data_IF_089297627220
#
_entry.id   IF_089297627220
#
_cell.length_a   1.000
_cell.length_b   1.000
_cell.length_c   1.000
_cell.angle_alpha   90.00
_cell.angle_beta   90.00
_cell.angle_gamma   90.00
#
_symmetry.space_group_name_H-M   'P 1'
#
loop_
_entity.id
_entity.type
_entity.pdbx_description
1 polymer ?
#
# COMPACT_ATOMS: atom_id res chain seq x y z
N UNK A 1 -16.46 -12.75 -7.98
CA UNK A 1 -16.34 -11.28 -8.63
C UNK A 1 -15.26 -10.38 -9.05
N UNK A 2 -15.36 -10.39 -9.66
CA UNK A 2 -14.08 -8.86 -10.37
C UNK A 2 -13.85 -7.77 -9.21
N UNK A 3 -12.71 -7.22 -9.22
CA UNK A 3 -12.20 -6.43 -8.40
C UNK A 3 -12.26 -5.43 -9.81
N UNK A 4 -12.65 -3.87 -9.59
CA UNK A 4 -12.29 -3.39 -10.66
C UNK A 4 -10.68 -2.46 -9.85
N UNK A 5 -9.35 -2.66 -10.52
CA UNK A 5 -8.39 -1.80 -10.03
C UNK A 5 -8.43 -0.74 -11.13
N UNK A 6 -8.11 0.40 -10.03
CA UNK A 6 -7.18 1.80 -10.78
C UNK A 6 -6.45 2.39 -9.92
N UNK A 7 -5.26 2.41 -10.82
CA UNK A 7 -4.14 3.27 -10.24
C UNK A 7 -3.74 4.29 -10.84
N UNK A 8 -3.62 5.24 -10.10
CA UNK A 8 -3.12 6.57 -10.88
C UNK A 8 -1.42 7.15 -9.82
N UNK A 9 -0.61 7.40 -10.69
CA UNK A 9 0.93 7.39 -10.89
C UNK A 9 1.43 8.86 -11.10
N UNK A 10 1.58 9.47 -10.17
CA UNK A 10 2.36 10.79 -10.70
C UNK A 10 3.71 10.41 -10.66
N UNK A 11 4.09 9.03 -10.28
CA UNK A 11 5.28 8.87 -10.24
C UNK A 11 6.24 7.98 -11.18
N UNK A 12 7.55 8.20 -11.66
CA UNK A 12 7.99 7.06 -12.47
C UNK A 12 8.83 6.24 -11.45
N UNK A 13 7.97 5.10 -11.81
CA UNK A 13 8.59 3.94 -11.32
C UNK A 13 10.43 3.01 -11.67
N UNK A 14 10.29 3.44 -12.83
CA UNK A 14 11.84 3.34 -13.41
C UNK A 14 12.90 4.24 -12.42
N UNK A 15 12.46 5.48 -12.18
CA UNK A 15 13.38 6.61 -11.28
C UNK A 15 13.68 5.90 -9.75
N UNK A 16 12.82 5.20 -9.60
CA UNK A 16 13.68 4.48 -8.10
C UNK A 16 14.58 3.58 -8.04
N UNK A 17 14.63 3.46 -6.63
CA UNK A 17 16.22 2.54 -6.76
C UNK A 17 15.69 1.14 -6.76
N UNK A 18 16.24 0.27 -6.79
CA UNK A 18 16.02 -1.14 -7.03
C UNK A 18 15.27 -1.81 -5.41
N UNK A 19 15.83 -1.21 -4.38
CA UNK A 19 15.33 -1.42 -3.51
C UNK A 19 13.87 -0.73 -2.82
N UNK A 20 13.60 0.31 -3.68
CA UNK A 20 12.36 1.05 -3.27
C UNK A 20 11.17 -0.10 -3.81
N UNK A 21 11.66 0.20 -5.53
CA UNK A 21 10.72 -1.05 -6.35
C UNK A 21 10.53 -1.86 -5.98
N UNK A 22 11.35 -3.10 -5.31
CA UNK A 22 10.94 -4.09 -4.74
C UNK A 22 10.16 -3.95 -3.31
N UNK A 23 10.48 -2.99 -2.71
CA UNK A 23 9.35 -3.04 -1.32
C UNK A 23 8.17 -2.70 -1.97
N UNK A 24 7.71 -1.55 -2.99
CA UNK A 24 6.95 -1.00 -3.40
C UNK A 24 5.74 -2.49 -3.81
N UNK A 25 6.24 -3.11 -4.91
CA UNK A 25 5.72 -4.21 -5.29
C UNK A 25 5.41 -5.35 -3.79
N UNK A 26 6.46 -5.70 -3.30
CA UNK A 26 5.58 -6.47 -1.94
C UNK A 26 4.79 -5.76 -1.30
N UNK A 27 4.74 -4.63 -1.24
CA UNK A 27 3.40 -3.86 -0.02
C UNK A 27 2.58 -4.01 -0.95
N UNK A 28 2.46 -3.76 -2.30
CA UNK A 28 1.21 -3.46 -3.03
C UNK A 28 0.90 -5.52 -3.11
N UNK A 29 1.79 -6.17 -3.50
CA UNK A 29 1.13 -7.64 -3.53
C UNK A 29 0.26 -7.64 -1.82
N UNK A 30 0.86 -7.91 -0.98
CA UNK A 30 0.30 -7.75 0.32
C UNK A 30 -1.23 -7.17 0.47
N UNK A 31 -1.11 -5.96 0.27
CA UNK A 31 -2.34 -4.91 0.11
C UNK A 31 -3.40 -5.97 -0.78
N UNK A 32 -2.73 -6.16 -2.00
CA UNK A 32 -3.77 -6.46 -2.59
C UNK A 32 -4.60 -7.88 -2.58
N UNK A 33 -3.67 -8.73 -1.67
CA UNK A 33 -4.07 -10.03 -1.14
C UNK A 33 -5.15 -10.00 -0.28
N UNK A 34 -5.05 -8.75 0.90
CA UNK A 34 -5.75 -8.40 1.80
C UNK A 34 -7.35 -8.16 1.41
N UNK A 35 -7.44 -6.88 0.48
CA UNK A 35 -8.73 -6.93 -0.46
C UNK A 35 -8.86 -8.30 -0.84
N UNK A 36 -8.61 -9.05 -1.56
CA UNK A 36 -8.71 -10.16 -1.57
C UNK A 36 -9.67 -11.56 -1.14
N UNK A 37 -8.85 -11.46 -0.17
CA UNK A 37 -9.59 -12.31 1.10
C UNK A 37 -10.56 -12.09 2.01
N UNK A 38 -10.47 -10.60 2.13
CA UNK A 38 -10.85 -10.26 3.45
C UNK A 38 -12.13 -9.13 3.25
N UNK A 39 -12.07 -8.40 2.21
CA UNK A 39 -12.47 -7.13 1.51
C UNK A 39 -13.73 -7.70 0.72
N UNK A 40 -15.15 -7.46 1.08
CA UNK A 40 -16.06 -7.62 0.23
C UNK A 40 -15.94 -6.56 -1.12
N UNK A 41 -14.80 -6.17 -1.80
CA UNK A 41 -14.79 -4.66 -2.31
C UNK A 41 -14.78 -5.33 -3.69
N UNK A 42 -15.39 -3.81 -4.29
CA UNK A 42 -15.57 -4.04 -5.58
C UNK A 42 -14.82 -3.00 -6.50
N UNK A 43 -13.93 -2.29 -5.81
CA UNK A 43 -13.13 -1.22 -6.45
C UNK A 43 -12.24 -0.82 -5.44
N UNK A 44 -10.68 -0.65 -6.04
CA UNK A 44 -9.92 -0.38 -5.22
C UNK A 44 -9.11 0.57 -6.05
N UNK A 45 -8.33 1.15 -5.47
CA UNK A 45 -7.78 2.61 -5.29
C UNK A 45 -6.42 2.73 -4.94
N UNK A 46 -5.48 2.87 -6.43
CA UNK A 46 -4.15 2.78 -5.98
C UNK A 46 -3.29 4.21 -6.45
N UNK A 47 -3.06 5.30 -5.22
CA UNK A 47 -2.34 6.57 -5.78
C UNK A 47 -0.84 6.18 -5.25
N UNK A 48 0.28 6.83 -6.21
CA UNK A 48 1.37 7.02 -5.82
C UNK A 48 2.01 8.13 -6.13
N UNK A 49 2.79 8.79 -5.56
CA UNK A 49 3.19 10.18 -5.73
C UNK A 49 4.77 10.38 -4.74
N UNK A 50 5.50 11.28 -5.15
CA UNK A 50 6.34 11.75 -4.57
C UNK A 50 6.26 12.92 -3.71
N UNK A 51 6.20 13.07 -2.20
CA UNK A 51 6.22 13.77 -0.95
C UNK A 51 7.13 13.63 -0.01
N UNK A 52 8.25 14.00 -0.37
CA UNK A 52 9.43 14.15 0.47
C UNK A 52 9.71 12.14 0.61
N UNK A 53 9.50 11.53 -0.41
CA UNK A 53 9.54 10.17 -0.16
C UNK A 53 8.59 10.04 -1.43
N UNK A 54 8.57 8.05 -0.57
CA UNK A 54 7.23 7.55 -1.86
C UNK A 54 5.74 7.69 -0.90
N UNK A 55 4.68 7.98 -1.56
CA UNK A 55 3.61 7.60 -0.36
C UNK A 55 2.68 7.11 -2.00
N UNK A 56 2.31 5.90 -0.67
CA UNK A 56 1.57 5.10 -1.76
C UNK A 56 0.04 5.30 -0.75
N UNK A 57 -1.29 5.69 -1.47
CA UNK A 57 -2.38 5.17 -0.80
C UNK A 57 -3.18 3.99 -1.81
N UNK A 58 -3.63 3.17 -0.84
CA UNK A 58 -4.69 2.26 -1.04
C UNK A 58 -6.43 2.17 -0.65
N UNK A 59 -6.59 2.18 -0.92
CA UNK A 59 -8.29 2.86 -1.10
C UNK A 59 -9.12 1.31 -1.58
N UNK A 60 -10.14 0.87 -0.58
CA UNK A 60 -10.89 0.06 -1.21
C UNK A 60 -11.96 0.34 -0.45
N UNK A 61 -13.17 -0.20 -1.30
CA UNK A 61 -14.87 -0.12 -1.11
C UNK A 61 -15.67 -1.00 -0.48
N UNK A 62 -14.80 -1.70 -0.05
CA UNK A 62 -14.84 -3.08 1.19
C UNK A 62 -15.40 -3.07 2.83
N UNK A 63 -15.38 -3.31 3.33
CA UNK A 63 -15.85 -3.93 4.66
C UNK A 63 -14.67 -3.51 5.68
N UNK A 64 -13.98 -3.77 4.30
CA UNK A 64 -12.07 -3.62 5.58
C UNK A 64 -12.12 -4.19 6.60
N UNK A 65 -10.97 -3.84 7.54
CA UNK A 65 -10.10 -5.33 8.10
C UNK A 65 -10.79 -5.22 9.20
N UNK A 66 -12.53 -5.98 9.17
CA UNK A 66 -12.51 -6.41 10.34
C UNK A 66 -12.21 -6.82 11.80
N UNK A 67 -11.48 -8.10 11.12
CA UNK A 67 -10.35 -8.88 12.12
C UNK A 67 -8.75 -8.30 11.88
N UNK A 68 -8.47 -7.34 11.54
CA UNK A 68 -6.74 -7.16 11.72
C UNK A 68 -6.57 -7.03 12.81
N UNK A 69 -6.07 -8.89 12.70
CA UNK A 69 -4.75 -9.36 14.09
C UNK A 69 -3.93 -8.89 13.92
N UNK A 70 -3.37 -6.87 13.20
CA UNK A 70 -2.05 -6.05 12.91
C UNK A 70 -1.29 -7.59 12.48
N UNK A 71 -0.99 -8.81 11.92
CA UNK A 71 -0.16 -9.64 11.82
C UNK A 71 -0.13 -9.44 10.01
N UNK A 72 -1.23 -9.09 9.73
CA UNK A 72 -1.22 -8.80 8.03
C UNK A 72 -0.46 -7.52 8.17
N UNK A 73 -0.74 -6.41 8.67
CA UNK A 73 -0.23 -5.00 8.75
C UNK A 73 0.99 -5.12 9.27
N UNK A 74 1.49 -5.80 10.04
CA UNK A 74 2.57 -6.17 10.81
C UNK A 74 4.28 -6.54 9.88
N UNK A 75 3.80 -7.34 9.40
CA UNK A 75 4.54 -7.75 7.82
C UNK A 75 5.18 -6.67 7.02
N UNK A 76 3.65 -6.19 6.93
CA UNK A 76 4.31 -4.43 5.86
C UNK A 76 5.27 -3.81 6.96
N UNK A 77 4.87 -3.26 7.79
CA UNK A 77 5.64 -2.65 8.46
C UNK A 77 6.65 -3.02 8.90
N UNK A 78 6.76 -4.24 9.32
CA UNK A 78 8.49 -5.13 9.54
C UNK A 78 8.98 -4.60 8.34
N UNK A 79 8.74 -4.70 6.61
CA UNK A 79 9.51 -4.63 5.68
C UNK A 79 9.81 -3.41 5.41
N UNK A 80 8.54 -2.34 5.93
CA UNK A 80 8.64 -1.01 5.26
C UNK A 80 9.70 -0.36 6.43
N UNK A 81 10.06 -0.83 7.58
CA UNK A 81 11.15 -0.42 9.16
C UNK A 81 12.33 -0.25 7.92
N UNK A 82 13.05 -1.59 7.37
CA UNK A 82 14.08 -1.62 6.21
C UNK A 82 14.18 -0.17 5.71
N UNK A 83 13.20 0.81 5.15
CA UNK A 83 13.47 1.49 4.21
C UNK A 83 13.08 2.85 4.60
N UNK A 84 12.90 2.68 6.04
CA UNK A 84 12.59 4.26 6.67
C UNK A 84 11.23 4.56 6.57
N UNK A 85 10.35 3.70 6.25
CA UNK A 85 9.08 3.62 6.09
C UNK A 85 8.13 3.32 7.37
N UNK A 86 7.07 3.74 7.33
CA UNK A 86 5.73 3.30 8.00
C UNK A 86 4.15 3.04 6.90
N UNK A 87 3.19 2.96 8.03
CA UNK A 87 2.27 2.37 7.63
C UNK A 87 0.91 3.39 8.42
N UNK A 88 0.10 3.99 8.20
CA UNK A 88 -1.00 4.36 8.58
C UNK A 88 -2.33 3.94 7.93
N UNK A 89 -3.44 3.28 8.92
CA UNK A 89 -4.48 3.45 8.95
C UNK A 89 -5.50 4.54 9.29
N UNK A 90 -5.76 5.87 7.77
CA UNK A 90 -6.36 7.06 7.60
C UNK A 90 -8.42 6.24 7.81
N UNK A 91 -8.18 4.89 7.34
CA UNK A 91 -9.84 4.76 7.43
C UNK A 91 -9.79 3.28 7.91
N UNK A 92 -10.75 2.57 8.66
CA UNK A 92 -10.53 1.42 8.56
C UNK A 92 -11.65 0.66 7.91
N UNK A 93 -12.91 1.56 7.35
CA UNK A 93 -13.69 0.39 6.52
C UNK A 93 -14.60 1.46 5.55
N UNK A 94 -15.07 1.09 4.90
CA UNK A 94 -16.16 1.85 4.15
C UNK A 94 -15.79 3.67 3.67
N UNK A 95 -14.96 4.15 3.44
CA UNK A 95 -13.83 3.08 2.50
C UNK A 95 -12.61 2.40 3.30
N UNK A 96 -11.59 1.49 3.17
CA UNK A 96 -10.65 0.94 3.90
C UNK A 96 -9.70 2.37 3.43
N UNK A 97 -8.70 2.72 3.73
CA UNK A 97 -7.80 3.97 3.06
C UNK A 97 -6.71 3.32 3.97
N UNK A 98 -5.49 2.40 3.62
CA UNK A 98 -4.21 2.46 4.43
C UNK A 98 -3.17 3.99 3.43
N UNK A 99 -2.52 4.06 4.11
CA UNK A 99 -1.52 5.15 3.48
C UNK A 99 0.04 4.45 3.69
N UNK A 100 1.15 4.55 2.99
CA UNK A 100 2.17 3.50 3.20
C UNK A 100 3.33 4.78 2.64
N UNK A 101 4.01 5.06 3.72
CA UNK A 101 5.20 6.29 3.34
C UNK A 101 6.69 5.15 3.21
N UNK A 102 7.45 5.43 2.07
CA UNK A 102 8.57 4.67 2.63
C UNK A 102 9.74 5.95 1.84
N UNK A 103 10.80 6.30 2.87
CA UNK A 103 11.91 7.33 2.42
C UNK A 103 12.44 6.68 0.89
N UNK A 104 12.88 7.42 -0.13
CA UNK A 104 12.97 7.31 -1.11
C UNK A 104 14.56 6.60 -0.81
N UNK A 105 14.72 5.31 -1.19
CA UNK A 105 16.22 4.49 -1.26
C UNK A 105 17.30 6.15 -1.73
N UNK A 106 18.33 6.13 -0.77
CA UNK A 106 19.38 7.18 -0.92
C UNK A 106 20.34 6.70 -2.32
N UNK A 107 20.26 7.53 -3.36
CA UNK A 107 21.29 7.37 -4.33
C UNK A 107 22.56 6.23 -4.25
N UNK A 108 22.19 5.30 -4.33
CA UNK A 108 23.53 4.23 -3.73
C UNK A 108 24.90 5.26 -4.17
#
# INVERSE_FOLDING_TARGET
SDIVLTVDSSLDLDSLSPVSQSTLSMVLRELANNVIKHSQADSCQIRLRRDHGIVLEFEDDGCGFEEVTGQELHSIRERLSLVDGDLEILSQSHPTIIRVYMKEGGKA
#
